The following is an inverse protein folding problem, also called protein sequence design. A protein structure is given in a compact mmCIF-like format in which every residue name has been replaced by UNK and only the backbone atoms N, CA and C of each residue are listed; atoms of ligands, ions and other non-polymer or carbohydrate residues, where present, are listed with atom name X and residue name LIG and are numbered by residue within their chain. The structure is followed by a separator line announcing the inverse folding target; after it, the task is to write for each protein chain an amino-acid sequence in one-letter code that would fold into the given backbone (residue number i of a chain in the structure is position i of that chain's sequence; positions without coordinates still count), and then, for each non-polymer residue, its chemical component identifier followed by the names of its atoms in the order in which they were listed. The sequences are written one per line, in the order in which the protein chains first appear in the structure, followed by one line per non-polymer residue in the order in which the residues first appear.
data_IF_423587248864
#
_entry.id   IF_423587248864
#
_cell.length_a   1.000
_cell.length_b   1.000
_cell.length_c   1.000
_cell.angle_alpha   90.00
_cell.angle_beta   90.00
_cell.angle_gamma   90.00
#
_symmetry.space_group_name_H-M   'P 1'
#
loop_
_entity.id
_entity.type
_entity.pdbx_description
1 polymer ?
#
# COMPACT_ATOMS: atom_id res chain seq x y z
N UNK A 1 6.89 -26.57 -32.79
CA UNK A 1 7.04 -25.14 -32.39
C UNK A 1 6.19 -24.64 -30.73
N UNK A 2 6.96 -24.25 -29.63
CA UNK A 2 6.26 -23.47 -28.79
C UNK A 2 5.56 -22.27 -29.08
N UNK A 3 4.12 -22.15 -28.71
CA UNK A 3 3.31 -21.15 -28.99
C UNK A 3 2.53 -20.81 -27.74
N UNK A 4 1.81 -19.81 -27.40
CA UNK A 4 1.22 -19.45 -25.99
C UNK A 4 0.15 -18.46 -26.10
N UNK A 5 -0.92 -18.29 -25.83
CA UNK A 5 -1.20 -16.96 -25.59
C UNK A 5 -1.90 -16.58 -24.39
N UNK A 6 -2.04 -15.28 -23.52
CA UNK A 6 -2.53 -14.87 -22.28
C UNK A 6 -3.62 -14.43 -22.53
N UNK A 7 -4.67 -15.34 -21.66
CA UNK A 7 -6.13 -14.55 -21.70
C UNK A 7 -6.18 -14.33 -19.98
N UNK A 8 -7.28 -13.40 -19.99
CA UNK A 8 -7.60 -13.21 -18.62
C UNK A 8 -9.09 -13.50 -18.40
N UNK A 9 -9.18 -14.10 -17.38
CA UNK A 9 -10.91 -14.27 -16.90
C UNK A 9 -11.06 -14.43 -15.33
N UNK A 10 -12.04 -13.62 -15.16
CA UNK A 10 -12.06 -13.30 -13.77
C UNK A 10 -11.17 -12.65 -12.92
N UNK A 11 -10.24 -11.94 -13.25
CA UNK A 11 -9.47 -11.46 -12.96
C UNK A 11 -7.81 -12.65 -12.90
N UNK A 12 -7.95 -13.70 -13.57
CA UNK A 12 -7.48 -14.53 -13.50
C UNK A 12 -6.40 -14.76 -14.69
N UNK A 13 -5.22 -14.59 -14.67
CA UNK A 13 -4.40 -14.75 -15.84
C UNK A 13 -3.82 -16.20 -16.21
N UNK A 14 -4.20 -16.30 -17.56
CA UNK A 14 -4.09 -17.88 -18.00
C UNK A 14 -3.15 -17.41 -19.49
N UNK A 15 -2.00 -18.42 -18.63
CA UNK A 15 -1.29 -18.24 -19.75
C UNK A 15 -1.70 -20.07 -20.56
N UNK A 16 -2.06 -20.14 -21.50
CA UNK A 16 -2.49 -21.38 -22.48
C UNK A 16 -1.38 -21.65 -23.57
N UNK A 17 -0.43 -22.66 -23.07
CA UNK A 17 0.52 -23.01 -23.98
C UNK A 17 0.38 -24.37 -24.48
N UNK A 18 0.75 -24.46 -26.03
CA UNK A 18 0.36 -25.42 -26.95
C UNK A 18 2.22 -25.89 -27.11
N UNK A 19 2.30 -27.19 -27.47
CA UNK A 19 3.25 -27.87 -27.86
C UNK A 19 4.49 -28.29 -27.17
N UNK A 20 5.97 -27.84 -27.16
CA UNK A 20 6.72 -28.91 -26.01
C UNK A 20 7.74 -27.17 -25.55
N UNK A 21 7.36 -27.74 -24.43
CA UNK A 21 8.27 -27.37 -23.28
C UNK A 21 10.00 -27.57 -23.03
N UNK A 22 11.11 -27.38 -23.47
CA UNK A 22 12.23 -27.99 -23.52
C UNK A 22 13.23 -26.89 -23.56
N UNK A 23 14.40 -27.33 -23.81
CA UNK A 23 15.61 -26.30 -23.80
C UNK A 23 15.95 -25.44 -24.30
N UNK A 24 15.10 -25.63 -25.59
CA UNK A 24 14.94 -24.52 -26.52
C UNK A 24 13.62 -23.64 -26.22
N UNK A 25 12.76 -23.88 -25.26
CA UNK A 25 11.81 -23.02 -25.46
C UNK A 25 11.28 -22.47 -24.04
N UNK A 26 12.07 -23.05 -22.94
CA UNK A 26 12.27 -22.45 -21.33
C UNK A 26 11.96 -21.25 -21.11
N UNK A 27 13.17 -20.36 -21.97
CA UNK A 27 13.64 -19.62 -21.43
C UNK A 27 12.69 -18.46 -21.72
N UNK A 28 12.01 -18.89 -23.05
CA UNK A 28 10.90 -17.47 -23.60
C UNK A 28 9.88 -17.54 -22.84
N UNK A 29 9.08 -18.61 -21.89
CA UNK A 29 7.78 -18.80 -21.83
C UNK A 29 8.24 -18.66 -20.47
N UNK A 30 9.40 -18.95 -19.74
CA UNK A 30 9.81 -18.78 -18.27
C UNK A 30 9.66 -16.41 -18.54
N UNK A 31 9.62 -16.13 -19.15
CA UNK A 31 9.92 -14.29 -19.81
C UNK A 31 8.84 -13.88 -19.41
N UNK A 32 7.53 -14.31 -20.08
CA UNK A 32 6.37 -14.22 -19.78
C UNK A 32 6.20 -14.42 -18.40
N UNK A 33 5.97 -15.41 -18.05
CA UNK A 33 5.31 -15.42 -16.57
C UNK A 33 6.39 -14.39 -15.48
N UNK A 34 7.70 -14.14 -15.97
CA UNK A 34 7.94 -12.91 -14.70
C UNK A 34 7.21 -12.02 -15.03
N UNK A 35 6.87 -11.28 -16.50
CA UNK A 35 6.61 -9.97 -17.11
C UNK A 35 4.80 -9.71 -16.18
N UNK A 36 4.73 -10.96 -16.44
CA UNK A 36 3.04 -11.28 -15.70
C UNK A 36 3.23 -10.82 -14.26
N UNK A 37 3.82 -11.41 -13.62
CA UNK A 37 4.14 -11.38 -11.80
C UNK A 37 4.87 -9.34 -12.05
N UNK A 38 5.54 -8.91 -12.59
CA UNK A 38 6.20 -8.46 -12.44
C UNK A 38 5.09 -6.69 -12.91
N UNK A 39 3.89 -7.04 -13.53
CA UNK A 39 2.77 -6.84 -13.55
C UNK A 39 1.83 -6.64 -12.75
N UNK A 40 2.03 -6.69 -11.66
CA UNK A 40 1.91 -7.62 -10.22
C UNK A 40 0.13 -8.36 -10.51
N UNK A 41 0.82 -9.50 -11.68
CA UNK A 41 -0.42 -10.85 -11.45
C UNK A 41 0.47 -12.01 -9.88
N UNK A 42 -0.60 -11.96 -9.43
CA UNK A 42 -0.03 -12.85 -8.23
C UNK A 42 -0.42 -14.32 -8.17
N UNK A 43 -1.93 -14.48 -8.97
CA UNK A 43 -2.31 -15.64 -8.91
C UNK A 43 -2.38 -16.34 -10.84
N UNK A 44 -1.39 -17.23 -11.14
CA UNK A 44 -1.69 -17.15 -12.73
C UNK A 44 -1.83 -18.87 -13.33
N UNK A 45 -2.42 -19.16 -13.88
CA UNK A 45 -2.57 -20.12 -13.92
C UNK A 45 -2.14 -20.66 -15.47
N UNK A 46 -1.41 -21.59 -15.46
CA UNK A 46 -0.76 -22.29 -16.73
C UNK A 46 -1.62 -23.67 -17.02
N UNK A 47 -2.41 -23.73 -18.56
CA UNK A 47 -2.90 -24.57 -19.07
C UNK A 47 -2.07 -24.86 -19.99
N UNK A 48 -1.52 -25.95 -19.45
CA UNK A 48 -0.94 -27.18 -20.18
C UNK A 48 -1.71 -28.02 -21.18
N UNK A 49 -2.90 -27.87 -21.65
CA UNK A 49 -3.77 -28.32 -22.20
C UNK A 49 -3.32 -29.83 -23.05
N UNK A 50 -3.00 -28.22 -24.38
CA UNK A 50 -2.07 -28.41 -25.59
C UNK A 50 -0.37 -28.66 -25.53
N UNK A 51 -0.01 -29.36 -24.31
CA UNK A 51 1.23 -29.14 -24.05
C UNK A 51 2.01 -31.03 -23.99
N UNK A 52 2.66 -31.13 -25.02
CA UNK A 52 2.88 -32.73 -25.91
C UNK A 52 4.25 -33.29 -24.64
N UNK A 53 4.88 -32.30 -24.68
CA UNK A 53 6.15 -32.33 -24.19
C UNK A 53 6.91 -31.20 -22.73
N UNK A 54 7.41 -31.86 -21.81
CA UNK A 54 7.68 -30.97 -20.99
C UNK A 54 9.59 -32.04 -20.96
N UNK A 55 10.68 -31.21 -20.45
CA UNK A 55 11.51 -31.69 -19.99
C UNK A 55 12.18 -31.13 -18.71
N UNK A 56 13.26 -31.50 -18.54
CA UNK A 56 13.78 -30.83 -16.94
C UNK A 56 14.11 -29.44 -17.19
N UNK A 57 14.17 -28.88 -18.38
CA UNK A 57 14.17 -27.61 -18.47
C UNK A 57 13.13 -26.31 -17.93
N UNK A 58 11.94 -27.23 -18.99
CA UNK A 58 10.63 -27.05 -18.49
C UNK A 58 9.97 -26.99 -17.60
N UNK A 59 10.27 -27.83 -16.60
CA UNK A 59 10.13 -28.39 -15.36
C UNK A 59 10.54 -27.24 -13.91
N UNK A 60 11.56 -26.74 -14.55
CA UNK A 60 12.54 -25.77 -13.56
C UNK A 60 11.61 -24.46 -13.99
N UNK A 61 11.16 -24.00 -14.98
CA UNK A 61 10.38 -22.86 -15.51
C UNK A 61 9.11 -22.66 -14.38
N UNK A 62 8.30 -23.70 -14.04
CA UNK A 62 7.23 -23.62 -13.14
C UNK A 62 8.14 -23.49 -11.94
N UNK A 63 9.12 -24.34 -11.40
CA UNK A 63 9.25 -24.32 -9.79
C UNK A 63 9.88 -23.08 -9.92
N UNK A 64 11.05 -21.53 -10.69
CA UNK A 64 11.03 -20.50 -10.83
C UNK A 64 9.81 -19.52 -10.48
N UNK A 65 8.97 -20.10 -11.32
CA UNK A 65 8.00 -19.29 -11.45
C UNK A 65 7.24 -19.22 -10.08
N UNK A 66 7.01 -20.48 -9.29
CA UNK A 66 6.05 -20.76 -8.01
C UNK A 66 6.70 -19.77 -7.12
N UNK A 67 8.27 -20.13 -6.94
CA UNK A 67 9.08 -19.50 -6.41
C UNK A 67 8.70 -17.98 -6.18
N UNK A 68 8.54 -17.20 -7.36
CA UNK A 68 8.68 -15.68 -7.37
C UNK A 68 7.47 -15.60 -7.03
N UNK A 69 6.79 -15.89 -7.77
CA UNK A 69 4.87 -15.68 -7.03
C UNK A 69 4.83 -15.99 -5.51
N UNK A 70 5.36 -16.81 -5.32
CA UNK A 70 5.26 -17.08 -3.16
C UNK A 70 5.81 -16.06 -2.52
N UNK A 71 6.91 -15.50 -2.98
CA UNK A 71 7.61 -14.42 -2.09
C UNK A 71 6.82 -13.00 -2.73
N UNK A 72 5.70 -12.96 -3.64
CA UNK A 72 4.72 -11.77 -4.05
C UNK A 72 3.26 -12.30 -3.34
N UNK A 73 3.62 -13.15 -2.27
CA UNK A 73 2.01 -13.69 -1.81
C UNK A 73 1.39 -14.45 -2.75
N UNK A 74 1.64 -14.92 -4.12
CA UNK A 74 1.02 -15.72 -5.09
C UNK A 74 1.08 -17.01 -4.96
N UNK A 75 0.83 -17.97 -6.00
CA UNK A 75 1.28 -19.19 -6.67
C UNK A 75 0.80 -19.39 -8.10
N UNK A 76 1.38 -20.63 -8.71
CA UNK A 76 0.79 -20.45 -10.42
C UNK A 76 0.49 -21.91 -10.08
N UNK A 77 -0.87 -22.42 -10.62
CA UNK A 77 -1.60 -23.33 -11.15
C UNK A 77 -1.55 -23.60 -11.92
N UNK A 78 -1.10 -25.04 -11.86
CA UNK A 78 -1.53 -25.91 -13.36
C UNK A 78 -2.49 -26.61 -13.70
N UNK A 79 -2.93 -26.41 -15.08
CA UNK A 79 -4.36 -26.54 -15.68
C UNK A 79 -4.27 -27.50 -16.33
N UNK A 80 -4.97 -28.86 -16.87
CA UNK A 80 -4.62 -29.58 -18.22
C UNK A 80 -4.10 -30.53 -18.22
N UNK A 81 -2.92 -31.17 -17.38
CA UNK A 81 -1.86 -31.40 -17.40
C UNK A 81 -2.05 -32.99 -18.48
N UNK A 82 -1.84 -33.02 -19.37
CA UNK A 82 -1.62 -34.61 -20.32
C UNK A 82 -1.08 -35.73 -19.62
N UNK A 83 -1.34 -36.79 -19.61
CA UNK A 83 -0.83 -37.82 -18.69
C UNK A 83 0.74 -38.34 -19.13
N UNK A 84 0.97 -38.06 -20.30
CA UNK A 84 2.64 -38.09 -20.49
C UNK A 84 3.20 -36.77 -19.96
N UNK A 85 2.93 -35.62 -19.46
CA UNK A 85 3.47 -34.35 -18.82
C UNK A 85 3.12 -34.53 -17.43
N UNK A 86 2.31 -34.89 -16.94
CA UNK A 86 1.57 -35.33 -15.70
C UNK A 86 2.81 -36.40 -14.93
N UNK A 87 2.70 -37.31 -16.00
CA UNK A 87 3.75 -38.86 -15.60
C UNK A 87 5.06 -37.77 -14.76
N UNK A 88 5.93 -37.16 -16.11
CA UNK A 88 7.19 -36.16 -15.68
C UNK A 88 7.22 -35.60 -14.66
N UNK A 89 6.02 -34.48 -14.55
CA UNK A 89 5.81 -34.08 -13.39
C UNK A 89 5.80 -35.05 -11.66
N UNK A 90 5.11 -36.00 -11.59
CA UNK A 90 5.37 -37.12 -11.28
C UNK A 90 6.74 -37.81 -10.56
N UNK A 91 7.67 -38.32 -11.44
CA UNK A 91 8.59 -38.89 -11.54
C UNK A 91 9.65 -37.90 -11.07
N UNK A 92 9.34 -36.67 -11.39
CA UNK A 92 9.99 -35.33 -10.81
C UNK A 92 9.99 -35.01 -9.09
N UNK A 93 9.07 -35.65 -8.59
CA UNK A 93 8.39 -35.34 -7.18
C UNK A 93 7.76 -33.51 -7.42
N UNK A 94 7.77 -33.51 -7.91
CA UNK A 94 7.22 -32.07 -8.39
C UNK A 94 6.04 -31.60 -7.94
N UNK A 95 4.88 -32.38 -8.03
CA UNK A 95 3.53 -32.35 -7.94
C UNK A 95 3.39 -31.49 -6.88
N UNK A 96 3.49 -31.57 -5.53
CA UNK A 96 3.10 -31.16 -4.42
C UNK A 96 3.77 -30.07 -4.18
N UNK A 97 4.46 -29.24 -5.47
CA UNK A 97 4.49 -28.21 -5.01
C UNK A 97 3.53 -26.95 -5.74
N UNK A 98 2.95 -27.42 -6.17
CA UNK A 98 1.55 -26.96 -6.81
C UNK A 98 0.38 -27.27 -6.59
N UNK A 99 -0.54 -26.25 -6.85
CA UNK A 99 -2.12 -26.61 -6.97
C UNK A 99 -2.26 -27.51 -8.28
N UNK A 100 -2.82 -28.31 -8.57
CA UNK A 100 -3.40 -28.62 -10.05
C UNK A 100 -4.88 -28.88 -10.16
N UNK A 101 -5.41 -28.57 -11.45
CA UNK A 101 -6.65 -28.58 -11.57
C UNK A 101 -6.62 -29.38 -13.00
N UNK A 102 -7.61 -30.43 -13.31
CA UNK A 102 -8.13 -31.09 -14.82
C UNK A 102 -8.99 -30.23 -15.59
N UNK A 103 -9.08 -29.22 -15.78
CA UNK A 103 -10.14 -28.82 -16.25
C UNK A 103 -9.91 -26.94 -16.12
N UNK A 104 -10.72 -26.15 -16.74
CA UNK A 104 -11.07 -24.97 -15.99
C UNK A 104 -11.82 -24.56 -15.34
N UNK A 105 -13.11 -25.20 -15.68
CA UNK A 105 -14.19 -25.11 -14.56
C UNK A 105 -13.57 -25.81 -12.81
N UNK A 106 -13.15 -26.47 -12.89
CA UNK A 106 -12.39 -26.91 -11.42
C UNK A 106 -11.46 -25.78 -10.80
N UNK A 107 -10.92 -25.52 -11.75
CA UNK A 107 -9.74 -24.17 -11.05
C UNK A 107 -10.42 -22.81 -11.01
N UNK A 108 -11.92 -22.69 -11.72
CA UNK A 108 -12.45 -21.95 -11.37
C UNK A 108 -13.15 -22.12 -10.17
N UNK A 109 -13.80 -22.81 -9.91
CA UNK A 109 -14.84 -23.30 -8.68
C UNK A 109 -14.01 -23.80 -7.40
N UNK A 110 -12.56 -23.80 -7.29
CA UNK A 110 -12.05 -24.74 -6.48
C UNK A 110 -11.27 -23.55 -5.63
N UNK A 111 -11.57 -21.81 -6.07
CA UNK A 111 -10.79 -20.78 -5.62
C UNK A 111 -11.74 -20.05 -5.58
N UNK A 112 -11.26 -19.04 -4.26
CA UNK A 112 -11.88 -18.13 -4.19
C UNK A 112 -10.93 -16.70 -5.02
N UNK A 113 -11.19 -17.33 -6.39
CA UNK A 113 -10.94 -16.17 -7.52
C UNK A 113 -12.13 -15.35 -7.50
N UNK A 114 -12.60 -14.64 -6.75
CA UNK A 114 -13.36 -13.47 -6.77
C UNK A 114 -13.26 -13.03 -8.37
N UNK A 115 -14.94 -13.06 -8.83
CA UNK A 115 -15.35 -12.69 -9.98
C UNK A 115 -14.99 -11.22 -10.29
N UNK A 116 -13.65 -11.26 -10.92
CA UNK A 116 -13.00 -10.33 -11.61
C UNK A 116 -14.48 -9.19 -11.83
N UNK A 117 -13.92 -7.70 -11.68
CA UNK A 117 -14.89 -6.22 -10.98
C UNK A 117 -16.19 -7.15 -12.63
N UNK A 118 -17.34 -7.28 -11.56
CA UNK A 118 -18.44 -6.87 -12.50
C UNK A 118 -18.92 -5.79 -11.71
N UNK A 119 -18.13 -4.54 -12.30
CA UNK A 119 -18.72 -3.27 -12.11
C UNK A 119 -17.24 -2.39 -12.15
N UNK A 120 -16.08 -2.85 -12.86
CA UNK A 120 -14.66 -1.28 -12.54
C UNK A 120 -15.23 -0.63 -13.96
N UNK A 121 -14.65 0.39 -13.99
CA UNK A 121 -15.16 2.02 -14.38
C UNK A 121 -13.49 2.24 -15.00
N UNK A 122 -13.41 2.53 -16.22
CA UNK A 122 -12.23 3.28 -17.09
C UNK A 122 -12.76 4.64 -17.09
N UNK A 123 -11.54 5.49 -16.49
CA UNK A 123 -12.21 7.05 -16.80
C UNK A 123 -10.60 8.11 -16.71
N UNK A 124 -10.46 8.79 -17.69
CA UNK A 124 -9.68 9.39 -18.09
C UNK A 124 -9.62 11.07 -17.01
N UNK A 125 -8.79 11.34 -16.51
CA UNK A 125 -9.27 12.82 -15.39
C UNK A 125 -7.93 12.82 -15.45
N UNK A 126 -8.34 14.27 -15.53
CA UNK A 126 -7.14 15.40 -16.01
C UNK A 126 -5.34 14.82 -16.49
N UNK A 127 -5.54 13.79 -17.02
CA UNK A 127 -4.14 13.55 -18.13
C UNK A 127 -4.10 11.90 -16.47
N UNK A 128 -4.82 11.67 -15.34
CA UNK A 128 -4.04 10.04 -15.29
C UNK A 128 -5.83 9.43 -15.58
N UNK A 129 -4.85 8.02 -15.60
CA UNK A 129 -6.09 7.12 -16.23
C UNK A 129 -6.34 6.15 -14.85
N UNK A 130 -7.84 6.22 -14.54
CA UNK A 130 -8.32 5.40 -13.37
C UNK A 130 -9.13 4.02 -14.12
N UNK A 131 -8.59 2.60 -13.62
CA UNK A 131 -9.88 1.67 -13.20
C UNK A 131 -10.52 1.60 -12.08
N UNK A 132 -11.34 1.75 -12.13
CA UNK A 132 -12.04 1.96 -10.03
C UNK A 132 -13.48 1.09 -10.17
N UNK A 133 -13.86 0.83 -9.16
CA UNK A 133 -14.94 0.03 -8.75
C UNK A 133 -15.41 1.00 -7.95
N UNK A 134 -16.81 1.42 -7.48
CA UNK A 134 -17.92 1.45 -6.40
C UNK A 134 -17.75 0.73 -5.34
N UNK A 135 -17.86 0.49 -4.29
CA UNK A 135 -18.26 -0.55 -3.17
C UNK A 135 -19.32 0.18 -2.44
N UNK A 136 -20.10 -1.39 -1.90
CA UNK A 136 -21.33 -0.84 -0.79
C UNK A 136 -20.48 -1.25 0.82
N UNK A 137 -20.03 0.63 0.78
CA UNK A 137 -19.48 0.94 1.76
C UNK A 137 -20.93 1.83 2.78
N UNK A 138 -20.59 2.19 3.65
CA UNK A 138 -21.38 3.14 4.43
C UNK A 138 -19.82 3.89 4.26
N UNK A 139 -20.69 5.52 5.11
CA UNK A 139 -19.35 6.28 5.33
C UNK A 139 -19.04 6.43 6.45
N UNK A 140 -17.23 6.51 6.45
CA UNK A 140 -16.75 6.49 7.64
C UNK A 140 -16.64 7.79 8.19
N UNK A 141 -15.93 7.45 9.55
CA UNK A 141 -16.15 8.61 10.61
C UNK A 141 -14.05 9.24 10.81
N UNK A 142 -14.41 10.68 10.98
CA UNK A 142 -13.18 10.50 11.16
C UNK A 142 -12.88 11.13 12.83
N UNK A 143 -11.96 11.11 13.20
CA UNK A 143 -11.80 11.04 15.30
C UNK A 143 -10.48 11.44 15.14
N UNK A 144 -10.43 12.62 15.42
CA UNK A 144 -9.66 13.38 16.45
C UNK A 144 -8.74 12.69 17.64
N UNK A 145 -7.46 12.51 17.65
CA UNK A 145 -6.40 12.11 18.37
C UNK A 145 -5.95 13.17 19.26
N UNK A 146 -5.76 13.33 20.08
CA UNK A 146 -4.73 14.46 21.36
C UNK A 146 -5.57 15.72 20.23
N UNK A 147 -4.07 16.50 20.38
CA UNK A 147 -4.43 18.46 19.83
C UNK A 147 -3.06 18.50 19.66
N UNK A 148 -3.06 19.81 17.94
CA UNK A 148 -2.02 19.78 17.59
C UNK A 148 -1.85 21.82 18.02
N UNK A 149 -2.38 21.97 18.84
CA UNK A 149 -2.26 23.37 19.07
C UNK A 149 -1.14 23.72 19.82
N UNK A 150 -0.46 22.36 20.20
CA UNK A 150 1.13 22.59 21.43
C UNK A 150 2.55 22.25 20.50
N UNK A 151 2.13 21.52 18.47
CA UNK A 151 3.26 21.92 18.02
C UNK A 151 3.96 22.57 17.57
N UNK A 152 3.46 23.79 17.51
CA UNK A 152 4.25 25.16 17.03
C UNK A 152 5.44 25.35 18.03
N UNK A 153 4.95 25.19 19.34
CA UNK A 153 6.05 25.82 20.40
C UNK A 153 6.70 24.70 21.49
N UNK A 154 6.29 23.83 20.48
CA UNK A 154 6.75 22.16 21.08
C UNK A 154 6.82 22.03 22.66
N UNK A 155 5.41 22.19 23.06
CA UNK A 155 5.24 22.40 25.01
C UNK A 155 4.36 20.88 24.58
N UNK A 156 4.04 19.85 24.39
CA UNK A 156 3.35 18.83 24.70
C UNK A 156 3.93 18.24 25.95
N UNK A 157 3.52 17.23 27.13
CA UNK A 157 3.39 17.03 28.43
C UNK A 157 2.96 15.65 28.56
N UNK A 158 3.38 14.54 29.28
CA UNK A 158 2.71 13.63 29.45
C UNK A 158 0.86 13.64 29.41
N UNK A 159 0.38 14.57 30.09
CA UNK A 159 -0.43 14.60 30.09
C UNK A 159 -1.54 15.29 29.13
N UNK A 160 -0.70 15.57 27.81
CA UNK A 160 -1.26 15.85 26.58
C UNK A 160 -1.36 14.43 25.63
N UNK A 161 -0.54 13.05 26.18
CA UNK A 161 -0.31 12.40 25.75
C UNK A 161 -2.22 11.13 25.68
N UNK A 162 -2.67 11.13 24.49
CA UNK A 162 -3.69 10.19 24.40
C UNK A 162 -3.25 8.63 24.04
N UNK A 163 -3.84 7.49 24.75
CA UNK A 163 -4.04 6.18 24.26
C UNK A 163 -5.08 5.88 23.15
N UNK A 164 -4.67 5.30 22.38
CA UNK A 164 -5.44 4.76 21.20
C UNK A 164 -5.62 3.14 21.24
N UNK A 165 -6.36 2.51 21.10
CA UNK A 165 -6.62 1.24 21.15
C UNK A 165 -6.18 0.72 20.08
N UNK A 166 -5.53 -0.24 19.33
CA UNK A 166 -4.95 -0.87 17.71
C UNK A 166 -6.50 -1.39 17.08
N UNK A 167 -7.45 -1.39 17.71
CA UNK A 167 -9.12 -1.59 17.44
C UNK A 167 -9.46 -0.74 17.39
N UNK A 168 -9.77 0.76 17.79
CA UNK A 168 -10.30 1.58 17.43
C UNK A 168 -10.09 2.44 16.05
N UNK A 169 -8.84 2.21 15.22
CA UNK A 169 -9.08 2.53 13.76
C UNK A 169 -8.32 1.54 13.12
N UNK A 170 -8.45 1.71 11.92
CA UNK A 170 -8.41 0.46 11.25
C UNK A 170 -7.00 1.14 10.21
N UNK A 171 -7.02 2.50 9.65
CA UNK A 171 -6.48 3.98 9.62
C UNK A 171 -6.00 5.10 10.06
N UNK A 172 -4.87 5.59 9.83
CA UNK A 172 -4.94 6.80 10.92
C UNK A 172 -3.41 7.37 10.31
N UNK A 173 -3.31 8.72 11.11
CA UNK A 173 -1.71 9.21 10.95
C UNK A 173 -1.86 10.16 12.08
N UNK A 174 -0.33 10.83 12.22
CA UNK A 174 0.21 11.59 13.23
C UNK A 174 0.82 11.62 13.82
N UNK A 175 1.52 12.06 14.79
CA UNK A 175 2.77 12.17 15.82
C UNK A 175 2.73 11.17 17.29
N UNK A 176 3.06 9.64 16.88
CA UNK A 176 3.03 8.57 17.92
C UNK A 176 4.44 8.52 18.18
N UNK A 177 4.39 7.41 19.52
CA UNK A 177 5.27 6.19 19.87
C UNK A 177 4.50 4.85 20.53
N UNK A 178 5.42 4.06 20.83
CA UNK A 178 4.98 3.05 21.29
C UNK A 178 6.05 2.93 23.16
N UNK A 179 5.11 2.29 23.74
CA UNK A 179 5.68 2.49 25.34
C UNK A 179 4.38 2.14 26.38
N UNK A 180 4.95 1.31 27.55
CA UNK A 180 4.29 1.59 28.64
C UNK A 180 4.40 2.98 29.42
N UNK A 181 5.41 3.38 29.84
CA UNK A 181 6.06 3.94 30.94
C UNK A 181 6.37 5.71 29.78
N UNK A 182 5.85 6.64 30.24
CA UNK A 182 6.55 7.98 29.14
C UNK A 182 7.82 8.35 29.66
N UNK A 183 8.45 7.99 31.02
CA UNK A 183 9.82 8.25 30.61
C UNK A 183 10.88 7.31 29.98
N UNK A 184 10.01 6.54 29.11
CA UNK A 184 10.67 5.29 28.04
C UNK A 184 10.53 5.74 26.91
N UNK A 185 9.39 6.56 26.43
CA UNK A 185 9.20 6.50 25.39
C UNK A 185 8.14 8.15 24.78
N UNK A 186 8.71 9.35 26.11
CA UNK A 186 8.55 10.39 25.68
C UNK A 186 9.17 11.43 24.76
N UNK A 187 10.89 11.08 24.69
CA UNK A 187 11.49 11.41 23.53
C UNK A 187 11.03 10.99 22.36
N UNK A 188 10.45 9.47 22.02
CA UNK A 188 10.36 9.43 20.65
C UNK A 188 9.62 9.45 19.96
N UNK A 189 8.61 10.53 20.06
CA UNK A 189 7.06 10.97 19.33
C UNK A 189 7.56 11.54 17.98
N UNK A 190 7.03 10.53 16.76
CA UNK A 190 7.27 11.14 15.91
C UNK A 190 6.29 10.62 14.64
N UNK A 191 6.36 11.13 13.19
CA UNK A 191 5.31 10.70 12.46
C UNK A 191 5.47 9.32 12.18
N UNK A 192 4.08 9.41 12.09
CA UNK A 192 3.19 8.20 12.37
C UNK A 192 2.30 7.34 11.21
N UNK A 193 1.65 6.96 11.14
CA UNK A 193 0.45 5.72 10.40
C UNK A 193 0.06 4.71 11.00
N UNK A 194 -1.01 4.44 10.81
CA UNK A 194 -1.70 3.08 11.46
C UNK A 194 -2.28 2.86 9.85
N UNK A 195 -1.95 1.60 9.71
CA UNK A 195 -2.39 0.98 8.75
C UNK A 195 -2.90 -0.95 8.77
N UNK A 196 -4.41 -1.35 8.67
CA UNK A 196 -5.48 -1.86 8.75
C UNK A 196 -4.96 -2.43 10.86
N UNK A 197 -5.14 -1.49 11.23
CA UNK A 197 -4.75 -1.56 13.03
C UNK A 197 -2.99 -1.47 13.18
N UNK A 198 -2.55 -1.81 12.52
CA UNK A 198 -1.02 -1.78 12.83
C UNK A 198 -0.31 -0.31 12.94
N UNK A 199 0.87 -0.14 13.64
CA UNK A 199 1.04 1.20 13.60
C UNK A 199 2.73 1.07 13.43
N UNK A 200 3.09 2.24 12.78
CA UNK A 200 4.50 2.35 11.92
C UNK A 200 5.10 3.66 12.16
N UNK A 201 6.03 4.55 13.03
CA UNK A 201 6.35 5.26 13.19
C UNK A 201 7.54 5.90 13.24
N UNK A 202 8.26 7.21 12.66
CA UNK A 202 9.59 7.25 12.96
C UNK A 202 9.79 8.32 14.20
N UNK A 203 10.71 7.41 15.26
CA UNK A 203 10.91 8.83 16.27
C UNK A 203 12.10 9.88 15.68
N UNK A 204 11.44 10.54 16.20
CA UNK A 204 12.05 12.03 16.16
C UNK A 204 13.74 12.23 16.79
N UNK A 205 14.48 11.07 16.60
CA UNK A 205 15.99 11.56 17.20
C UNK A 205 16.92 11.84 15.87
N UNK A 206 18.16 11.52 16.33
CA UNK A 206 19.41 11.91 15.78
C UNK A 206 19.75 11.01 14.42
N UNK A 207 19.12 9.47 14.78
CA UNK A 207 20.01 8.69 13.65
C UNK A 207 18.40 7.70 14.01
N UNK A 208 17.47 8.00 12.96
CA UNK A 208 15.79 7.45 13.71
C UNK A 208 15.24 6.38 12.34
N UNK A 209 15.39 5.16 12.97
CA UNK A 209 14.83 3.79 12.60
C UNK A 209 13.31 3.88 12.74
N UNK A 210 12.71 3.39 11.18
CA UNK A 210 11.00 3.05 11.65
C UNK A 210 10.86 2.17 12.91
N UNK A 211 10.03 2.15 13.61
CA UNK A 211 9.70 1.37 14.66
C UNK A 211 8.21 0.80 14.54
N UNK A 212 7.67 -0.25 14.90
CA UNK A 212 6.41 -0.64 14.01
C UNK A 212 5.92 -1.86 15.37
N UNK A 213 4.39 -1.96 15.36
CA UNK A 213 3.44 -2.63 16.03
C UNK A 213 2.57 -3.57 15.60
N UNK A 214 2.84 -4.47 14.89
CA UNK A 214 1.61 -5.52 13.94
C UNK A 214 0.52 -5.75 15.03
N UNK A 215 -0.87 -5.54 14.55
CA UNK A 215 -1.82 -5.87 15.21
C UNK A 215 -1.86 -7.34 15.06
N UNK A 216 -2.47 -8.16 16.20
CA UNK A 216 -2.84 -9.48 16.08
C UNK A 216 -4.07 -9.74 16.59
N UNK A 217 -4.60 -10.69 16.28
CA UNK A 217 -6.60 -10.79 16.77
C UNK A 217 -5.66 -11.54 18.53
N UNK A 218 -5.13 -12.36 18.62
CA UNK A 218 -4.23 -12.74 19.69
C UNK A 218 -4.13 -12.12 20.90
N UNK A 219 -3.68 -11.22 20.61
CA UNK A 219 -3.26 -10.26 21.89
C UNK A 219 -3.93 -9.07 21.61
N UNK A 220 -4.98 -8.71 21.87
CA UNK A 220 -6.21 -7.81 22.31
C UNK A 220 -5.71 -6.45 23.48
N UNK A 221 -6.61 -5.62 23.13
CA UNK A 221 -5.71 -4.34 23.96
C UNK A 221 -4.48 -3.55 23.55
N UNK A 222 -3.73 -4.17 22.69
CA UNK A 222 -3.02 -3.60 22.60
C UNK A 222 -3.14 -1.69 22.32
N UNK A 223 -2.20 -0.74 23.09
CA UNK A 223 -1.97 0.84 22.84
C UNK A 223 -1.55 1.31 21.88
N UNK A 224 -1.31 2.82 21.87
CA UNK A 224 -0.20 3.51 20.89
C UNK A 224 -0.43 5.20 21.83
N UNK A 225 0.45 5.28 22.00
CA UNK A 225 0.68 6.63 22.33
C UNK A 225 0.63 7.78 21.50
N UNK A 226 -0.03 8.89 21.54
CA UNK A 226 -0.08 9.69 20.82
C UNK A 226 -0.21 11.37 21.04
N UNK A 227 0.30 11.88 20.62
CA UNK A 227 0.39 13.02 21.03
C UNK A 227 -0.90 14.01 20.27
N UNK A 228 -0.95 14.03 19.07
CA UNK A 228 -2.37 14.38 18.21
C UNK A 228 -1.96 13.11 16.45
N UNK A 229 -2.84 13.34 16.01
CA UNK A 229 -3.22 12.51 15.01
C UNK A 229 -4.96 12.64 14.49
N UNK A 230 -5.07 11.76 13.52
CA UNK A 230 -6.65 11.36 13.20
C UNK A 230 -6.68 9.67 12.89
N UNK A 231 -7.72 8.76 12.85
CA UNK A 231 -7.98 8.06 12.61
C UNK A 231 -9.52 8.00 12.06
N UNK A 232 -9.83 6.98 11.05
CA UNK A 232 -10.76 6.39 10.31
C UNK A 232 -11.21 5.33 9.90
N UNK A 233 -12.20 5.18 9.68
CA UNK A 233 -12.95 4.02 9.49
C UNK A 233 -12.35 2.71 8.32
N UNK A 234 -13.75 1.73 8.25
CA UNK A 234 -13.00 0.03 7.92
C UNK A 234 -13.04 -0.07 6.48
N UNK A 235 -14.08 0.97 5.50
CA UNK A 235 -14.22 -0.08 4.23
C UNK A 235 -14.28 1.25 3.14
N UNK A 236 -13.98 0.29 2.18
CA UNK A 236 -13.18 1.40 0.89
C UNK A 236 -15.07 1.71 0.16
N UNK A 237 -15.18 2.86 -0.49
CA UNK A 237 -16.21 3.13 -1.31
C UNK A 237 -15.77 2.97 -2.71
N UNK A 238 -14.76 3.07 -2.47
CA UNK A 238 -14.22 3.25 -4.11
C UNK A 238 -12.90 2.61 -3.76
N UNK A 239 -12.00 1.79 -4.61
CA UNK A 239 -11.03 1.04 -5.21
C UNK A 239 -10.12 1.51 -6.46
N UNK A 240 -9.52 2.09 -6.64
CA UNK A 240 -9.10 2.79 -8.52
C UNK A 240 -7.32 2.31 -8.54
N UNK A 241 -7.33 1.31 -9.21
CA UNK A 241 -6.08 1.87 -10.02
C UNK A 241 -5.42 3.06 -10.78
N UNK A 242 -4.52 3.66 -10.55
CA UNK A 242 -4.39 4.70 -11.35
C UNK A 242 -2.82 4.64 -11.44
N UNK A 243 -2.73 5.46 -13.25
CA UNK A 243 -1.50 5.74 -13.85
C UNK A 243 -1.38 7.02 -14.77
N UNK A 244 -0.03 7.37 -14.67
CA UNK A 244 0.09 8.90 -15.59
C UNK A 244 -0.08 8.67 -16.90
N UNK A 245 -1.30 9.01 -17.73
CA UNK A 245 -1.08 9.66 -19.08
C UNK A 245 0.04 9.41 -20.20
N UNK A 246 -0.25 8.62 -21.11
CA UNK A 246 1.05 8.34 -21.87
C UNK A 246 2.45 8.06 -21.58
N UNK A 247 2.14 7.32 -20.52
CA UNK A 247 3.48 6.83 -19.74
C UNK A 247 4.25 7.92 -18.46
N UNK A 248 3.60 9.36 -18.33
CA UNK A 248 3.94 10.18 -17.61
C UNK A 248 3.90 10.14 -15.82
N UNK A 249 4.28 10.95 -14.87
CA UNK A 249 4.24 10.44 -13.10
C UNK A 249 2.81 10.95 -13.03
N UNK A 250 2.31 10.98 -11.68
CA UNK A 250 1.18 11.44 -10.92
C UNK A 250 2.03 11.66 -9.76
N UNK A 251 1.48 13.38 -9.47
CA UNK A 251 2.00 13.92 -8.89
C UNK A 251 1.27 13.84 -7.08
N UNK A 252 1.21 13.94 -6.40
CA UNK A 252 0.19 13.71 -5.18
C UNK A 252 -1.00 15.27 -5.41
N UNK A 253 -0.34 15.94 -5.60
CA UNK A 253 -1.15 17.31 -5.88
C UNK A 253 -1.72 17.01 -7.35
N UNK A 254 -1.63 16.35 -8.54
CA UNK A 254 -2.41 15.94 -8.90
C UNK A 254 -3.61 15.12 -9.12
N UNK A 255 -2.89 13.83 -8.03
CA UNK A 255 -3.77 12.79 -7.59
C UNK A 255 -5.19 12.84 -7.04
N UNK A 256 -4.62 13.94 -5.61
CA UNK A 256 -5.68 14.16 -4.74
C UNK A 256 -6.98 14.82 -5.18
N UNK A 257 -6.97 16.14 -6.20
CA UNK A 257 -7.91 16.42 -7.02
C UNK A 257 -8.51 15.73 -7.84
N UNK A 258 -7.97 14.71 -8.75
CA UNK A 258 -8.66 13.59 -9.26
C UNK A 258 -9.75 12.51 -8.80
N UNK A 259 -9.08 12.61 -7.76
CA UNK A 259 -9.67 11.42 -6.44
C UNK A 259 -10.95 12.22 -6.35
N UNK A 260 -11.27 13.72 -5.86
CA UNK A 260 -12.58 13.84 -5.77
C UNK A 260 -13.85 14.12 -6.96
N UNK A 261 -13.38 13.81 -7.76
CA UNK A 261 -13.97 13.53 -9.18
C UNK A 261 -14.18 12.31 -9.19
N UNK A 262 -14.37 11.18 -8.34
CA UNK A 262 -14.52 10.15 -8.44
C UNK A 262 -15.81 9.64 -7.43
N UNK A 263 -15.47 10.76 -6.48
CA UNK A 263 -16.26 10.88 -5.35
C UNK A 263 -17.58 11.88 -5.07
N UNK A 264 -18.45 12.41 -4.09
CA UNK A 264 -18.88 13.19 -4.22
C UNK A 264 -18.85 13.79 -3.05
N UNK A 265 -18.13 12.76 -1.85
CA UNK A 265 -17.66 13.44 -0.83
C UNK A 265 -17.00 14.52 -0.68
N UNK A 266 -17.19 15.37 0.81
CA UNK A 266 -15.99 16.47 0.80
C UNK A 266 -14.77 16.29 1.44
N UNK A 267 -14.72 15.06 2.05
CA UNK A 267 -14.14 14.87 2.98
C UNK A 267 -13.82 13.04 2.38
N UNK A 268 -12.14 12.64 2.26
CA UNK A 268 -11.83 11.88 1.56
C UNK A 268 -11.18 11.10 2.76
N UNK A 269 -11.22 9.87 3.86
CA UNK A 269 -10.01 9.20 3.88
C UNK A 269 -8.79 8.67 2.55
N UNK A 270 -8.23 8.74 2.73
CA UNK A 270 -7.18 8.14 1.66
C UNK A 270 -6.23 7.32 1.78
N UNK A 271 -6.14 5.93 1.27
CA UNK A 271 -5.08 4.73 1.85
C UNK A 271 -4.60 4.04 0.41
N UNK A 272 -3.29 4.46 -0.04
CA UNK A 272 -2.66 3.81 -1.16
C UNK A 272 -1.81 3.26 -1.20
N UNK A 273 -1.45 2.26 -2.08
CA UNK A 273 -0.15 1.44 -2.49
C UNK A 273 0.32 2.67 -3.92
N UNK A 274 1.73 2.46 -3.68
CA UNK A 274 2.09 2.92 -5.25
C UNK A 274 3.81 2.83 -5.44
N UNK A 275 3.93 2.97 -6.63
CA UNK A 275 5.64 2.53 -6.61
C UNK A 275 6.07 4.55 -6.99
N UNK A 276 6.98 4.74 -5.54
CA UNK A 276 7.33 5.63 -6.09
C UNK A 276 8.35 6.04 -7.56
N UNK A 277 8.34 7.17 -8.24
CA UNK A 277 8.99 8.00 -8.68
C UNK A 277 9.83 9.34 -8.39
N UNK A 278 10.13 9.45 -6.88
CA UNK A 278 10.58 10.45 -6.31
C UNK A 278 9.61 10.81 -5.25
N UNK A 279 10.10 10.63 -4.09
CA UNK A 279 9.54 10.39 -2.57
C UNK A 279 9.45 12.23 -2.23
N UNK A 280 9.06 13.28 -1.66
CA UNK A 280 9.36 13.88 -0.95
C UNK A 280 8.08 14.47 0.33
N UNK A 281 9.08 13.96 1.13
CA UNK A 281 8.47 13.48 2.60
C UNK A 281 9.57 14.35 3.77
N UNK A 282 8.80 14.62 4.81
CA UNK A 282 8.93 15.55 5.66
C UNK A 282 9.01 15.14 7.11
N UNK A 283 9.90 14.97 7.91
CA UNK A 283 9.63 14.81 9.29
C UNK A 283 10.03 15.65 10.40
N UNK A 284 9.79 15.93 11.73
CA UNK A 284 10.54 16.28 12.46
C UNK A 284 11.95 15.19 13.07
N UNK A 285 13.24 16.14 13.24
CA UNK A 285 14.19 16.19 13.91
C UNK A 285 14.48 15.56 15.53
N UNK A 286 13.50 16.33 15.89
CA UNK A 286 12.99 16.21 17.62
C UNK A 286 11.46 16.28 17.57
N UNK A 287 11.36 15.32 19.13
CA UNK A 287 10.04 15.00 19.73
C UNK A 287 9.70 16.58 19.88
N UNK A 288 8.67 16.64 19.97
CA UNK A 288 7.53 18.29 20.67
C UNK A 288 7.10 18.71 21.74
N UNK A 289 7.60 17.78 22.43
CA UNK A 289 7.93 17.93 24.08
C UNK A 289 8.18 19.03 24.41
N UNK A 290 7.78 19.52 25.26
CA UNK A 290 8.01 20.95 26.56
C UNK A 290 9.90 20.90 26.79
N UNK A 291 10.59 19.58 27.42
CA UNK A 291 11.95 19.56 27.25
C UNK A 291 12.53 20.02 25.91
N UNK A 292 11.96 20.01 24.83
CA UNK A 292 12.98 19.96 23.70
C UNK A 292 12.43 21.73 23.53
N UNK A 293 11.54 22.46 23.97
CA UNK A 293 11.50 23.84 23.31
C UNK A 293 12.30 24.57 22.88
N UNK A 294 12.52 24.86 22.13
CA UNK A 294 13.48 26.12 21.60
C UNK A 294 13.51 27.05 22.56
N UNK A 295 15.24 27.56 22.83
CA UNK A 295 15.51 27.93 23.65
C UNK A 295 14.96 29.63 23.42
N UNK A 296 15.20 30.01 22.12
CA UNK A 296 14.47 31.57 21.50
C UNK A 296 13.23 31.50 21.89
N UNK A 297 12.01 31.10 22.33
CA UNK A 297 10.92 31.23 22.62
C UNK A 297 10.11 31.67 20.96
N UNK A 298 10.82 31.22 20.23
CA UNK A 298 9.75 31.22 18.73
C UNK A 298 9.00 29.99 18.33
N UNK A 299 8.38 29.82 17.21
CA UNK A 299 7.60 28.44 17.08
C UNK A 299 8.59 27.45 16.50
N UNK A 300 8.56 26.21 16.18
CA UNK A 300 9.83 25.21 15.66
C UNK A 300 9.90 25.28 14.30
N UNK A 301 8.92 25.99 13.60
CA UNK A 301 8.50 26.79 11.92
C UNK A 301 9.22 27.85 11.91
N UNK A 302 9.80 28.67 12.63
CA UNK A 302 10.44 29.99 12.66
C UNK A 302 11.42 29.32 11.77
N UNK A 303 11.66 30.03 10.90
CA UNK A 303 12.79 30.58 10.18
C UNK A 303 14.59 30.12 11.19
N UNK A 304 14.29 30.14 12.45
CA UNK A 304 15.61 30.40 13.22
C UNK A 304 16.02 28.66 13.85
N UNK A 305 14.73 28.52 13.65
CA UNK A 305 14.79 26.85 14.47
C UNK A 305 14.23 25.71 13.54
N UNK A 306 13.82 26.23 12.01
CA UNK A 306 13.29 24.79 10.95
C UNK A 306 14.74 23.84 10.79
N UNK A 307 15.64 24.88 10.30
CA UNK A 307 16.48 23.60 10.03
C UNK A 307 17.28 22.49 11.39
N UNK A 308 16.92 22.84 12.35
CA UNK A 308 17.46 22.04 13.52
C UNK A 308 16.31 21.05 13.57
N UNK A 309 14.68 21.47 13.53
CA UNK A 309 13.69 20.89 13.82
C UNK A 309 13.19 19.97 13.01
N UNK A 310 12.98 20.35 11.73
CA UNK A 310 12.45 19.68 10.39
C UNK A 310 13.67 19.11 9.82
N UNK A 311 13.46 17.85 9.04
CA UNK A 311 13.86 17.41 7.68
C UNK A 311 13.22 17.59 6.39
N UNK A 312 13.90 18.54 5.90
CA UNK A 312 13.18 18.96 4.83
C UNK A 312 14.38 18.53 3.17
N UNK A 313 13.80 18.00 2.43
CA UNK A 313 14.30 17.33 1.34
C UNK A 313 14.54 18.52 0.42
N UNK A 314 15.95 18.36 -0.25
CA UNK A 314 16.14 19.13 -1.18
C UNK A 314 16.19 18.83 -2.49
N UNK A 315 15.72 17.31 -2.43
CA UNK A 315 16.01 16.40 -3.75
C UNK A 315 15.05 15.34 -3.15
N UNK A 316 13.99 14.56 -4.57
CA UNK A 316 13.30 13.51 -4.37
C UNK A 316 14.10 12.56 -3.82
N UNK A 317 13.63 11.54 -2.97
CA UNK A 317 14.34 10.56 -2.84
C UNK A 317 13.41 8.76 -3.16
N UNK A 318 13.84 8.07 -2.94
CA UNK A 318 12.96 6.55 -2.47
C UNK A 318 12.39 6.49 -3.82
N UNK A 319 13.23 6.26 -5.39
CA UNK A 319 12.79 6.16 -6.73
C UNK A 319 12.59 4.57 -6.33
N UNK A 320 11.51 4.18 -7.21
CA UNK A 320 11.21 2.66 -7.13
C UNK A 320 10.67 1.99 -6.12
N UNK A 321 10.78 2.62 -4.99
CA UNK A 321 10.49 2.10 -3.22
C UNK A 321 8.60 2.02 -3.66
N UNK A 322 8.20 0.92 -2.71
CA UNK A 322 6.88 0.79 -2.37
C UNK A 322 6.36 2.31 -1.20
N UNK A 323 5.33 2.99 -1.75
CA UNK A 323 4.97 3.77 -0.42
C UNK A 323 3.62 3.65 -0.22
N UNK A 324 3.18 3.31 1.04
CA UNK A 324 2.03 3.26 1.47
C UNK A 324 1.78 4.25 2.15
N UNK A 325 0.39 5.14 1.53
CA UNK A 325 0.38 6.67 2.19
C UNK A 325 -1.06 6.14 2.59
N UNK A 326 -1.57 6.81 4.15
CA UNK A 326 -2.81 7.39 4.54
C UNK A 326 -3.21 8.51 5.35
N UNK A 327 -4.07 9.19 4.51
CA UNK A 327 -4.49 10.42 4.94
C UNK A 327 -5.71 10.99 4.91
N UNK A 328 -5.96 12.23 4.72
CA UNK A 328 -7.49 12.40 4.75
C UNK A 328 -7.31 14.05 3.47
N UNK A 329 -8.12 14.31 2.93
CA UNK A 329 -8.33 15.04 2.01
C UNK A 329 -9.38 15.81 2.05
N UNK A 330 -9.54 17.13 1.78
CA UNK A 330 -11.11 18.45 1.63
C UNK A 330 -10.96 18.85 0.39
N UNK A 331 -12.24 18.89 0.09
CA UNK A 331 -12.69 19.48 -1.32
C UNK A 331 -12.92 20.99 -1.04
N UNK A 332 -13.90 21.16 0.19
CA UNK A 332 -14.38 22.57 -0.24
C UNK A 332 -13.80 22.85 1.69
N UNK A 333 -13.10 23.64 1.81
CA UNK A 333 -12.43 24.48 3.57
C UNK A 333 -13.73 24.52 4.19
N UNK A 334 -14.70 25.28 3.04
CA UNK A 334 -15.32 26.19 3.73
C UNK A 334 -16.89 25.13 4.35
N UNK A 335 -17.03 23.98 3.60
CA UNK A 335 -18.37 23.57 3.37
C UNK A 335 -18.49 22.74 4.43
N UNK A 336 -17.12 22.12 5.43
CA UNK A 336 -17.25 20.96 6.77
C UNK A 336 -17.21 22.02 8.12
N UNK A 337 -17.48 21.39 8.86
CA UNK A 337 -16.98 21.66 10.68
C UNK A 337 -15.58 21.79 10.74
N UNK A 338 -15.41 22.45 11.69
CA UNK A 338 -13.73 22.75 12.12
C UNK A 338 -12.95 21.35 12.84
N UNK A 339 -13.68 20.23 12.96
CA UNK A 339 -12.81 19.12 12.93
C UNK A 339 -11.85 18.43 11.74
N UNK A 340 -12.38 18.70 10.68
CA UNK A 340 -11.58 18.29 9.29
C UNK A 340 -11.13 19.23 8.77
N UNK A 341 -11.22 20.78 9.40
CA UNK A 341 -9.85 21.62 9.09
C UNK A 341 -8.46 21.44 10.05
N UNK A 342 -9.09 20.66 11.75
CA UNK A 342 -8.00 21.18 12.07
C UNK A 342 -6.56 19.97 11.99
N UNK A 343 -6.15 18.93 10.83
CA UNK A 343 -5.68 17.57 10.98
C UNK A 343 -5.12 18.51 9.63
N UNK A 344 -5.65 19.61 8.90
CA UNK A 344 -5.07 20.03 7.38
C UNK A 344 -3.65 21.12 7.99
N UNK A 345 -2.72 21.19 6.91
CA UNK A 345 -1.79 21.74 7.07
C UNK A 345 -2.23 23.66 6.62
N UNK A 346 -1.64 24.27 7.04
CA UNK A 346 -2.22 25.83 6.87
C UNK A 346 -2.25 26.31 5.13
N UNK A 347 -3.20 26.78 4.62
CA UNK A 347 -3.33 26.43 3.35
C UNK A 347 -3.25 25.18 2.46
N UNK A 348 -3.03 24.15 3.23
CA UNK A 348 -3.00 22.75 2.40
C UNK A 348 -4.73 22.28 2.11
N UNK A 349 -4.79 20.61 1.11
CA UNK A 349 -5.98 20.20 1.24
C UNK A 349 -6.09 18.88 1.32
N UNK A 350 -4.89 18.43 1.99
CA UNK A 350 -5.12 17.04 2.29
C UNK A 350 -3.41 17.16 3.20
N UNK A 351 -3.87 15.95 4.13
CA UNK A 351 -2.48 15.42 5.06
C UNK A 351 -2.46 14.37 5.10
N UNK A 352 -1.39 13.74 4.84
CA UNK A 352 -0.54 12.28 4.06
C UNK A 352 0.42 11.71 4.92
N UNK A 353 0.43 10.82 5.40
CA UNK A 353 1.83 10.46 5.65
C UNK A 353 1.70 9.30 5.20
N UNK A 354 3.40 8.50 4.83
CA UNK A 354 3.63 7.59 4.52
C UNK A 354 4.88 6.65 5.25
N UNK A 355 4.72 5.53 5.07
CA UNK A 355 6.03 4.38 5.10
C UNK A 355 6.35 4.25 3.55
N UNK A 356 7.77 4.01 3.26
CA UNK A 356 8.64 3.70 2.44
C UNK A 356 9.24 2.41 2.71
N UNK A 357 8.91 1.42 1.78
CA UNK A 357 8.79 0.18 1.99
C UNK A 357 9.90 -0.28 0.80
N UNK A 358 10.71 -1.30 0.99
CA UNK A 358 11.56 -2.51 0.09
C UNK A 358 11.24 -2.03 -1.88
N UNK A 359 11.61 -2.24 -2.23
CA UNK A 359 11.42 -2.37 -3.85
C UNK A 359 10.87 -3.72 -3.93
N UNK A 360 9.60 -4.03 -4.29
CA UNK A 360 8.67 -5.10 -4.79
C UNK A 360 7.90 -4.65 -5.64
N UNK A 361 7.63 -5.52 -6.83
CA UNK A 361 6.21 -5.39 -7.84
C UNK A 361 4.95 -4.96 -6.82
N UNK A 362 4.13 -4.39 -7.48
CA UNK A 362 2.77 -4.22 -6.77
C UNK A 362 1.68 -4.60 -7.52
N UNK A 363 0.78 -5.56 -6.98
CA UNK A 363 -0.69 -5.42 -7.66
C UNK A 363 -1.01 -4.44 -8.89
N UNK A 364 -1.74 -4.48 -9.87
CA UNK A 364 -2.39 -3.55 -10.40
C UNK A 364 -4.29 -3.81 -10.10
N UNK A 365 -4.49 -5.34 -9.47
CA UNK A 365 -5.85 -5.63 -9.90
C UNK A 365 -6.27 -5.34 -7.97
N UNK A 366 -7.23 -4.19 -8.67
CA UNK A 366 -7.95 -3.41 -7.89
C UNK A 366 -8.95 -4.39 -6.83
N UNK A 367 -9.31 -5.25 -6.76
CA UNK A 367 -9.96 -6.45 -6.04
C UNK A 367 -9.57 -7.03 -4.90
N UNK A 368 -7.74 -6.99 -5.25
CA UNK A 368 -6.60 -7.64 -4.07
C UNK A 368 -6.24 -6.51 -3.52
N UNK A 369 -6.88 -5.31 -3.60
CA UNK A 369 -5.98 -3.90 -2.91
C UNK A 369 -5.63 -4.40 -1.02
N UNK A 370 -6.92 -4.80 -0.61
CA UNK A 370 -6.88 -5.20 0.59
C UNK A 370 -5.29 -6.07 1.37
N UNK A 371 -5.50 -7.58 0.47
CA UNK A 371 -4.59 -8.06 0.29
C UNK A 371 -2.96 -7.77 0.19
N UNK A 372 -3.01 -7.07 -0.83
CA UNK A 372 -1.84 -6.19 -1.17
C UNK A 372 -1.39 -5.31 -0.02
N UNK A 373 -2.44 -4.06 0.23
CA UNK A 373 -2.19 -3.58 1.69
C UNK A 373 -1.67 -4.26 2.85
N UNK A 374 -2.17 -5.74 3.11
CA UNK A 374 -1.57 -5.97 4.31
C UNK A 374 -0.21 -6.48 4.04
N UNK A 375 -0.06 -7.21 3.12
CA UNK A 375 1.16 -7.73 2.61
C UNK A 375 2.15 -7.40 2.28
N UNK A 376 2.28 -5.54 1.96
CA UNK A 376 3.02 -4.49 2.12
C UNK A 376 3.52 -4.20 3.62
N UNK A 377 2.37 -3.96 4.31
CA UNK A 377 2.69 -4.00 5.62
C UNK A 377 3.44 -5.38 6.64
N UNK A 378 3.07 -6.36 6.20
CA UNK A 378 3.73 -6.98 7.42
C UNK A 378 5.23 -7.86 6.64
N UNK A 379 5.31 -8.02 5.61
CA UNK A 379 5.92 -8.85 4.70
C UNK A 379 7.16 -7.81 4.62
N UNK A 380 7.04 -6.75 3.71
CA UNK A 380 8.24 -5.58 3.18
C UNK A 380 8.80 -4.83 4.55
N UNK A 381 10.12 -4.56 4.32
CA UNK A 381 10.95 -3.90 5.45
C UNK A 381 10.68 -2.89 5.10
N UNK A 382 10.29 -1.81 5.78
CA UNK A 382 9.92 -0.53 6.03
C UNK A 382 11.34 0.72 6.21
N UNK A 383 11.56 1.72 5.77
CA UNK A 383 12.69 2.43 5.67
C UNK A 383 12.76 3.73 6.46
N UNK A 384 10.86 4.38 6.36
CA UNK A 384 10.74 5.79 6.88
C UNK A 384 9.41 5.52 6.91
N UNK A 385 9.20 6.50 7.33
CA UNK A 385 7.34 6.95 8.01
C UNK A 385 7.34 8.97 7.76
N UNK A 386 6.93 9.12 6.91
CA UNK A 386 7.22 10.83 6.89
C UNK A 386 5.65 11.39 6.57
N UNK A 387 5.49 12.75 6.77
CA UNK A 387 4.41 13.12 6.14
C UNK A 387 4.96 13.74 4.53
N UNK A 388 3.94 13.13 3.44
CA UNK A 388 4.34 13.62 2.07
C UNK A 388 3.82 14.78 1.72
N UNK A 389 4.69 15.46 0.82
CA UNK A 389 4.76 16.76 -0.14
C UNK A 389 3.81 15.99 -1.57
N UNK A 390 3.63 17.40 -1.58
CA UNK A 390 2.49 17.48 -3.00
C UNK A 390 3.27 17.44 -4.28
N UNK A 391 4.88 17.91 -4.27
CA UNK A 391 5.06 16.72 -5.23
C UNK A 391 5.84 15.34 -5.59
N UNK A 392 5.30 14.98 -4.43
CA UNK A 392 5.68 13.57 -4.71
C UNK A 392 5.11 12.46 -5.78
N UNK A 393 5.94 12.12 -6.72
CA UNK A 393 5.52 11.88 -7.68
C UNK A 393 5.34 10.12 -7.90
N UNK A 394 4.36 9.57 -8.37
CA UNK A 394 4.18 7.89 -8.43
C UNK A 394 3.92 7.70 -9.74
N UNK A 395 4.56 6.65 -10.30
CA UNK A 395 4.65 5.60 -11.98
C UNK A 395 2.61 5.34 -12.00
N UNK A 396 2.57 4.02 -10.94
CA UNK A 396 1.23 3.63 -10.90
C UNK A 396 0.93 3.31 -9.88
N UNK A 397 -0.22 2.86 -9.20
CA UNK A 397 -0.36 2.69 -7.66
C UNK A 397 -2.06 1.95 -7.82
N UNK A 398 -2.74 1.61 -6.53
CA UNK A 398 -3.51 1.35 -6.03
C UNK A 398 -4.16 2.10 -5.13
N UNK A 399 -5.17 3.05 -4.53
CA UNK A 399 -6.18 3.72 -3.92
C UNK A 399 -7.26 3.19 -3.80
N UNK A 400 -7.45 3.31 -2.17
CA UNK A 400 -8.89 3.13 -1.66
C UNK A 400 -9.45 4.43 -1.14
N UNK A 401 -10.75 4.96 -1.32
CA UNK A 401 -11.42 5.90 -0.63
C UNK A 401 -12.33 5.56 0.64
N UNK A 402 -12.33 6.23 1.43
CA UNK A 402 -13.42 5.93 2.27
C UNK A 402 -14.11 7.46 2.05
N UNK A 403 -14.95 7.35 1.88
CA UNK A 403 -16.41 8.86 2.43
C UNK A 403 -16.47 9.15 3.49
N UNK A 404 -15.86 10.25 4.15
CA UNK A 404 -16.26 10.25 5.62
C UNK A 404 -17.17 11.68 5.52
N UNK A 405 -18.35 11.20 6.65
CA UNK A 405 -19.15 12.02 7.39
C UNK A 405 -18.39 13.50 7.83
N UNK A 406 -18.94 14.35 7.12
CA UNK A 406 -18.69 15.91 7.48
C UNK A 406 -19.34 16.34 8.53
#
# INVERSE_FOLDING_TARGET
MLEWTVTDERGLKWVNARGRIDGMTSSRIQGEFMDLIENGNRSIVADLTDVTYISSAGLRVFLVVQKQLKKAGGEIILCGLSPGVMQIFETACLLSFFRVGSSKEEIMAGGNFEEGSTGAVSAEIDGISFQYAQRQAAPGKLVAIGSQEKLPSAAYTEGDVVAVRAEDFRFGAGLASLGDRYEEYGELFGESLIVDRSLFFLPSVRRPAVDFMLFSEEHPGMEYRFLHGFGFGESFRYVAFFEGGDGGFVTLDRLVPALFKLSEANVLGIVFLAESKGVWGMHLKRSPIAENSPENGKDIFDPANFPEWMHFPMEPGDINNVVLGVGVALRDREADGPQARAFLPSGGSYHIHAGIFSREPLSRNIDTFELELRRVATELEVFRVEHLMGKTSFGNGIVGLIEIEG
#
